data_IF_575343975174
#
_entry.id   IF_575343975174
#
_cell.length_a   1.000
_cell.length_b   1.000
_cell.length_c   1.000
_cell.angle_alpha   90.00
_cell.angle_beta   90.00
_cell.angle_gamma   90.00
#
_symmetry.space_group_name_H-M   'P 1'
#
loop_
_entity.id
_entity.type
_entity.pdbx_description
1 polymer ?
#
# COMPACT_ATOMS: atom_id res chain seq x y z
N UNK A 1 19.28 -7.01 9.08
CA UNK A 1 17.67 -6.31 8.99
C UNK A 1 16.91 -6.52 10.23
N UNK A 2 16.46 -7.16 10.98
CA UNK A 2 15.68 -7.31 12.46
C UNK A 2 16.64 -6.60 13.09
N UNK A 3 18.06 -6.93 13.23
CA UNK A 3 18.65 -6.09 14.19
C UNK A 3 19.23 -4.82 14.24
N UNK A 4 19.19 -4.14 12.76
CA UNK A 4 19.38 -3.20 12.48
C UNK A 4 18.04 -2.00 12.73
N UNK A 5 17.00 -2.93 12.17
CA UNK A 5 15.48 -2.11 12.86
C UNK A 5 15.48 -1.89 14.13
N UNK A 6 15.94 -3.19 15.06
CA UNK A 6 15.63 -3.14 16.60
C UNK A 6 16.51 -1.95 17.35
N UNK A 7 17.79 -1.61 16.74
CA UNK A 7 19.29 -0.76 16.76
C UNK A 7 18.40 0.81 16.57
N UNK A 8 17.46 0.95 15.71
CA UNK A 8 17.09 2.00 14.95
C UNK A 8 15.76 2.49 15.84
N UNK A 9 15.17 1.76 16.46
CA UNK A 9 14.27 1.84 17.45
C UNK A 9 14.97 1.64 18.65
N UNK A 10 15.15 1.24 19.04
CA UNK A 10 15.68 1.14 20.96
C UNK A 10 16.44 2.26 21.08
N UNK A 11 17.77 2.15 20.43
CA UNK A 11 18.86 3.08 20.94
C UNK A 11 18.56 4.73 21.05
N UNK A 12 17.87 5.30 20.45
CA UNK A 12 17.56 6.51 20.06
C UNK A 12 17.12 7.27 21.55
N UNK A 13 16.03 6.32 21.90
CA UNK A 13 15.56 6.63 23.00
C UNK A 13 16.06 6.46 24.37
N UNK A 14 17.32 5.99 24.32
CA UNK A 14 18.09 5.75 25.27
C UNK A 14 19.48 6.65 25.48
N UNK A 15 19.73 7.61 24.37
CA UNK A 15 20.46 8.32 24.20
C UNK A 15 19.97 9.98 24.60
N UNK A 16 20.85 10.87 25.14
CA UNK A 16 20.38 12.21 25.15
C UNK A 16 19.88 12.92 24.16
N UNK A 17 19.05 13.76 24.16
CA UNK A 17 18.43 14.62 23.34
C UNK A 17 19.63 15.37 22.51
N UNK A 18 19.73 15.41 20.89
CA UNK A 18 20.09 15.82 20.30
C UNK A 18 20.62 17.17 19.85
N UNK A 19 21.85 17.66 20.38
CA UNK A 19 21.65 19.20 20.10
C UNK A 19 21.32 19.79 19.10
N UNK A 20 20.58 20.91 19.12
CA UNK A 20 20.25 22.03 17.83
C UNK A 20 20.80 22.05 16.86
N UNK A 21 20.99 21.90 15.51
CA UNK A 21 21.73 22.10 14.47
C UNK A 21 22.44 20.47 14.55
N UNK A 22 22.75 19.75 15.13
CA UNK A 22 23.41 18.54 15.36
C UNK A 22 22.87 17.89 13.49
N UNK A 23 24.17 17.81 12.92
CA UNK A 23 24.20 16.68 11.41
C UNK A 23 23.39 16.07 11.47
N UNK A 24 23.20 15.34 10.52
CA UNK A 24 22.42 13.73 10.74
C UNK A 24 23.18 12.74 10.89
N UNK A 25 24.60 12.57 10.37
CA UNK A 25 25.32 11.39 10.43
C UNK A 25 26.08 11.98 12.13
N UNK A 26 25.77 13.21 12.74
CA UNK A 26 26.72 13.58 14.42
C UNK A 26 26.35 12.90 15.16
N UNK A 27 24.61 12.98 15.03
CA UNK A 27 23.92 11.96 16.07
C UNK A 27 23.08 10.64 15.40
N UNK A 28 22.97 9.70 16.29
CA UNK A 28 22.45 8.55 16.28
C UNK A 28 20.66 8.61 16.18
N UNK A 29 20.29 9.41 17.04
CA UNK A 29 18.88 10.08 16.98
C UNK A 29 18.43 10.73 15.33
N UNK A 30 19.11 11.47 15.08
CA UNK A 30 18.81 12.46 13.89
C UNK A 30 19.04 11.55 12.88
N UNK A 31 20.07 10.33 12.57
CA UNK A 31 20.31 9.60 11.67
C UNK A 31 19.14 7.99 11.57
N UNK A 32 18.57 8.07 12.87
CA UNK A 32 17.65 6.91 13.11
C UNK A 32 16.29 7.62 12.24
N UNK A 33 16.08 8.64 12.79
CA UNK A 33 14.86 9.57 12.22
C UNK A 33 14.65 9.45 10.73
N UNK A 34 15.59 9.82 10.21
CA UNK A 34 16.06 10.12 8.72
C UNK A 34 16.18 9.02 8.11
N UNK A 35 16.85 7.58 8.55
CA UNK A 35 16.50 6.47 7.57
C UNK A 35 15.34 6.15 7.86
N UNK A 36 14.47 6.40 8.87
CA UNK A 36 13.15 5.49 9.08
C UNK A 36 12.12 6.25 8.36
N UNK A 37 11.87 7.91 8.34
CA UNK A 37 11.08 8.54 7.98
C UNK A 37 11.11 9.44 6.51
N UNK A 38 12.23 9.31 5.95
CA UNK A 38 12.74 10.27 4.70
C UNK A 38 13.39 8.85 3.63
N UNK A 39 13.86 8.17 4.29
CA UNK A 39 14.64 6.83 3.16
C UNK A 39 13.38 6.08 2.87
N UNK A 40 13.68 5.18 4.51
CA UNK A 40 12.42 3.61 4.57
C UNK A 40 11.17 3.70 3.73
N UNK A 41 10.26 4.43 4.56
CA UNK A 41 9.27 4.65 3.87
C UNK A 41 8.79 4.86 2.32
N UNK A 42 9.50 5.78 1.45
CA UNK A 42 9.35 5.85 0.41
C UNK A 42 10.03 4.89 -0.47
N UNK A 43 11.27 4.28 -0.04
CA UNK A 43 11.89 3.27 -0.76
C UNK A 43 10.80 1.44 -0.54
N UNK A 44 10.40 1.34 0.52
CA UNK A 44 8.86 1.01 0.68
C UNK A 44 7.92 0.87 -0.53
N UNK A 45 7.28 1.90 -0.49
CA UNK A 45 6.64 2.32 -1.81
C UNK A 45 6.83 1.85 -3.02
N UNK A 46 8.12 2.30 -3.43
CA UNK A 46 8.56 1.84 -4.45
C UNK A 46 9.12 0.55 -5.14
N UNK A 47 9.84 0.03 -3.84
CA UNK A 47 9.89 -1.28 -3.97
C UNK A 47 8.37 -2.03 -4.26
N UNK A 48 7.48 -1.56 -4.14
CA UNK A 48 6.39 -2.55 -4.62
C UNK A 48 6.32 -2.64 -6.15
N UNK A 49 6.61 -1.60 -6.91
CA UNK A 49 6.66 -1.55 -8.25
C UNK A 49 7.51 -2.57 -8.63
N UNK A 50 8.76 -3.02 -8.27
CA UNK A 50 9.68 -4.04 -8.90
C UNK A 50 9.26 -5.10 -8.15
N UNK A 51 8.84 -5.34 -6.94
CA UNK A 51 8.76 -7.28 -6.00
C UNK A 51 7.18 -7.28 -5.73
N UNK A 52 6.45 -6.02 -6.51
CA UNK A 52 5.36 -6.34 -5.71
C UNK A 52 4.93 -6.49 -4.10
N UNK A 53 4.24 -7.54 -3.17
CA UNK A 53 4.35 -7.23 -1.56
C UNK A 53 5.90 -8.37 -1.07
N UNK A 54 6.52 -8.00 -1.70
CA UNK A 54 7.96 -9.28 -1.77
C UNK A 54 8.79 -8.26 -0.15
N UNK A 55 8.48 -7.23 -0.33
CA UNK A 55 8.95 -6.25 0.87
C UNK A 55 8.40 -6.87 2.44
N UNK A 56 7.05 -6.98 2.11
CA UNK A 56 6.50 -7.53 3.58
C UNK A 56 7.24 -9.05 3.40
N UNK A 57 7.31 -9.81 2.87
CA UNK A 57 7.89 -11.49 2.40
C UNK A 57 9.32 -11.46 2.99
N UNK A 58 10.00 -10.53 2.75
CA UNK A 58 11.35 -10.85 3.06
C UNK A 58 11.86 -9.75 3.77
N UNK A 59 11.98 -8.29 3.85
CA UNK A 59 12.47 -7.25 4.30
C UNK A 59 12.16 -6.74 5.38
N UNK A 60 10.43 -7.26 5.57
CA UNK A 60 9.87 -6.18 7.05
C UNK A 60 10.27 -6.96 8.05
N UNK A 61 10.71 -6.11 8.78
CA UNK A 61 11.27 -7.03 10.04
C UNK A 61 10.09 -7.15 11.08
N UNK A 62 9.17 -6.80 10.86
CA UNK A 62 7.43 -6.94 11.75
C UNK A 62 7.15 -8.04 11.41
N UNK A 63 7.07 -8.33 10.29
CA UNK A 63 6.61 -9.73 9.63
C UNK A 63 7.26 -10.82 9.65
N UNK A 64 9.49 -10.63 9.62
CA UNK A 64 10.17 -11.81 9.94
C UNK A 64 9.82 -11.83 11.74
N UNK A 65 9.60 -11.16 12.29
CA UNK A 65 9.51 -11.44 13.92
C UNK A 65 8.54 -12.21 13.86
N UNK A 66 7.33 -11.48 13.54
CA UNK A 66 6.13 -12.37 13.07
C UNK A 66 6.05 -13.50 13.19
N UNK A 67 6.68 -13.90 11.64
CA UNK A 67 6.66 -15.50 11.01
C UNK A 67 7.73 -16.00 11.85
N UNK A 68 8.72 -16.00 12.79
CA UNK A 68 9.33 -16.71 13.42
C UNK A 68 8.54 -16.81 14.86
N UNK A 69 7.89 -15.82 15.22
CA UNK A 69 7.28 -16.34 16.49
C UNK A 69 5.83 -17.10 16.47
N UNK A 70 4.96 -16.90 14.92
CA UNK A 70 4.17 -18.02 14.55
C UNK A 70 4.59 -19.48 14.53
N UNK A 71 5.91 -19.67 14.45
CA UNK A 71 6.17 -21.17 14.94
C UNK A 71 6.08 -21.80 16.13
N UNK A 72 5.93 -21.00 17.26
CA UNK A 72 5.49 -21.40 18.34
C UNK A 72 4.40 -21.00 19.21
N UNK A 73 3.18 -20.29 17.81
CA UNK A 73 1.53 -19.96 18.35
C UNK A 73 0.91 -21.23 18.87
N UNK A 74 0.34 -20.63 19.27
CA UNK A 74 -1.32 -21.56 20.26
C UNK A 74 -2.02 -22.34 19.35
N UNK A 75 -1.95 -21.63 18.20
CA UNK A 75 -2.57 -22.01 16.66
C UNK A 75 -4.40 -22.06 16.80
N UNK A 76 -4.68 -20.51 17.66
CA UNK A 76 -6.35 -20.59 17.76
C UNK A 76 -6.57 -20.46 16.63
N UNK A 77 -7.64 -20.55 16.06
CA UNK A 77 -8.69 -19.79 14.99
C UNK A 77 -8.64 -18.39 15.17
N UNK A 78 -8.34 -17.79 13.72
CA UNK A 78 -8.84 -16.32 13.52
C UNK A 78 -10.06 -15.90 13.02
N UNK A 79 -10.46 -15.30 14.57
CA UNK A 79 -11.85 -14.46 14.70
C UNK A 79 -12.53 -14.48 13.45
N UNK A 80 -13.62 -14.08 12.98
CA UNK A 80 -14.15 -13.41 11.87
C UNK A 80 -13.98 -12.21 11.80
N UNK A 81 -14.42 -11.29 12.90
CA UNK A 81 -13.95 -9.91 12.78
C UNK A 81 -12.89 -9.35 12.15
N UNK A 82 -11.77 -10.08 12.57
CA UNK A 82 -10.09 -9.46 12.07
C UNK A 82 -10.62 -9.55 10.18
N UNK A 83 -11.36 -10.68 10.12
CA UNK A 83 -11.54 -10.80 8.42
C UNK A 83 -11.94 -9.65 8.00
N UNK A 84 -12.46 -8.55 8.58
CA UNK A 84 -13.03 -7.63 8.03
C UNK A 84 -12.35 -6.80 7.11
N UNK A 85 -12.96 -6.83 6.12
CA UNK A 85 -12.16 -5.75 4.79
C UNK A 85 -11.67 -4.25 5.54
N UNK A 86 -12.55 -3.69 6.36
CA UNK A 86 -12.25 -2.30 7.13
C UNK A 86 -11.12 -2.49 8.04
N UNK A 87 -10.69 -3.56 8.57
CA UNK A 87 -9.64 -3.47 9.65
C UNK A 87 -8.69 -2.46 9.24
N UNK A 88 -8.08 -2.94 7.89
CA UNK A 88 -6.49 -2.25 7.80
C UNK A 88 -6.40 -0.88 7.96
N UNK A 89 -8.09 0.11 6.95
CA UNK A 89 -8.37 1.46 6.66
C UNK A 89 -8.35 1.70 8.18
N UNK A 90 -9.33 1.37 8.96
CA UNK A 90 -9.39 2.03 10.59
C UNK A 90 -8.11 1.66 11.27
N UNK A 91 -7.08 0.36 10.86
CA UNK A 91 -5.74 0.65 11.51
C UNK A 91 -5.04 1.67 11.07
N UNK A 92 -4.90 2.34 10.06
CA UNK A 92 -4.23 2.97 9.29
C UNK A 92 -4.45 4.19 9.37
N UNK A 93 -5.84 4.29 9.43
CA UNK A 93 -6.42 6.11 10.18
C UNK A 93 -5.99 6.21 11.73
N UNK A 94 -5.82 5.08 12.36
CA UNK A 94 -5.86 5.52 13.39
C UNK A 94 -4.47 5.71 13.92
N UNK A 95 -3.46 4.71 13.18
CA UNK A 95 -1.55 5.03 13.74
C UNK A 95 -1.53 5.99 12.89
N UNK A 96 -1.95 6.87 12.21
CA UNK A 96 -1.62 8.06 11.39
C UNK A 96 -2.42 9.07 12.01
N UNK A 97 -3.34 8.93 12.75
CA UNK A 97 -3.42 9.80 13.76
C UNK A 97 -3.16 9.66 14.80
N UNK A 98 -2.63 8.59 15.10
CA UNK A 98 -1.83 8.69 16.60
C UNK A 98 -0.36 9.15 16.31
N UNK A 99 -0.03 9.12 15.28
CA UNK A 99 1.25 9.41 14.80
C UNK A 99 1.52 10.96 14.65
N UNK A 100 0.25 11.69 14.10
CA UNK A 100 0.33 13.33 14.45
C UNK A 100 0.41 13.69 15.61
N UNK A 101 -0.66 13.07 16.39
CA UNK A 101 -0.82 13.37 18.14
C UNK A 101 0.81 13.80 18.80
N UNK A 102 1.54 12.65 18.49
CA UNK A 102 2.54 12.22 19.39
C UNK A 102 3.60 12.88 18.64
N UNK A 103 3.20 13.59 17.62
CA UNK A 103 4.91 14.22 16.50
C UNK A 103 5.78 12.87 16.66
N UNK A 104 5.82 11.73 16.09
CA UNK A 104 6.06 10.41 15.95
C UNK A 104 7.50 10.59 15.04
N UNK A 105 7.64 11.67 14.12
CA UNK A 105 9.51 11.86 13.59
C UNK A 105 10.54 12.82 14.32
N UNK A 106 9.57 13.39 15.34
CA UNK A 106 10.07 14.54 15.89
C UNK A 106 11.08 13.58 17.73
N UNK A 107 9.88 12.94 18.00
CA UNK A 107 10.46 12.25 19.39
C UNK A 107 10.70 10.91 18.66
N UNK A 108 12.01 10.28 19.57
CA UNK A 108 12.54 8.77 19.60
C UNK A 108 12.01 7.94 20.42
N UNK A 109 10.84 8.78 21.35
CA UNK A 109 10.36 7.67 22.06
C UNK A 109 9.02 7.42 21.60
N UNK A 110 8.36 8.50 20.67
CA UNK A 110 7.35 8.33 20.33
C UNK A 110 7.15 6.79 18.84
N UNK A 111 8.39 7.39 18.12
CA UNK A 111 8.81 6.47 17.07
C UNK A 111 8.86 4.81 17.72
N UNK A 112 9.33 4.84 18.93
CA UNK A 112 9.45 3.50 19.51
C UNK A 112 8.44 3.18 20.06
N UNK A 113 7.03 3.60 20.57
CA UNK A 113 5.60 3.37 20.70
C UNK A 113 4.88 2.91 19.42
N UNK A 114 5.17 3.49 18.36
CA UNK A 114 4.21 3.31 17.01
C UNK A 114 4.85 1.61 16.86
N UNK A 115 5.94 1.93 16.15
CA UNK A 115 6.92 1.07 15.21
C UNK A 115 6.95 0.11 16.31
N UNK A 116 7.62 0.01 17.32
CA UNK A 116 7.57 -0.81 18.66
C UNK A 116 6.58 -1.50 19.06
N UNK A 117 5.23 -0.53 19.06
CA UNK A 117 4.51 -0.95 19.61
C UNK A 117 3.19 -1.92 18.47
N UNK A 118 3.39 -1.63 17.61
CA UNK A 118 3.25 -2.53 16.23
C UNK A 118 3.83 -3.81 15.97
N UNK A 119 5.17 -3.57 16.16
CA UNK A 119 5.84 -5.23 16.00
C UNK A 119 5.74 -5.96 17.57
N UNK A 120 5.25 -5.08 18.84
CA UNK A 120 4.40 -6.49 19.86
C UNK A 120 3.00 -6.62 19.74
N UNK A 121 2.31 -6.27 18.92
CA UNK A 121 0.77 -6.87 18.59
C UNK A 121 1.26 -7.54 17.52
N UNK A 122 2.17 -7.21 16.35
CA UNK A 122 2.55 -8.67 15.23
C UNK A 122 3.07 -9.76 15.73
N UNK A 123 3.81 -9.88 17.21
CA UNK A 123 4.52 -11.01 17.77
C UNK A 123 3.10 -11.51 18.43
N UNK A 124 2.42 -11.09 19.33
CA UNK A 124 1.62 -11.11 19.88
C UNK A 124 0.18 -12.13 19.05
N UNK A 125 0.02 -11.24 18.08
CA UNK A 125 -1.25 -11.76 17.23
C UNK A 125 -0.48 -13.26 16.51
N UNK A 126 0.64 -12.94 16.34
CA UNK A 126 1.32 -14.41 15.87
C UNK A 126 1.40 -15.35 16.82
N UNK A 127 1.93 -15.41 18.01
CA UNK A 127 1.50 -16.19 19.07
C UNK A 127 0.10 -16.63 19.57
N UNK A 128 -1.20 -15.92 19.00
CA UNK A 128 -1.79 -16.72 19.63
C UNK A 128 -3.06 -17.47 18.54
N UNK A 129 -2.46 -16.98 16.94
CA UNK A 129 -3.85 -17.59 16.25
C UNK A 129 -2.75 -18.72 15.56
N UNK A 130 -3.20 -18.94 14.27
CA UNK A 130 -2.48 -19.94 13.19
C UNK A 130 -1.16 -20.26 13.63
N UNK A 131 -0.32 -21.42 13.44
CA UNK A 131 0.67 -22.04 13.52
C UNK A 131 1.16 -21.48 12.03
N UNK A 132 2.39 -21.53 11.85
CA UNK A 132 3.25 -21.03 10.38
C UNK A 132 2.87 -19.89 9.48
N UNK A 133 1.58 -19.33 10.31
CA UNK A 133 0.71 -18.43 9.11
C UNK A 133 1.26 -16.78 9.36
N UNK A 134 0.98 -16.06 8.79
CA UNK A 134 1.08 -14.49 8.36
C UNK A 134 0.20 -13.71 8.75
N UNK A 135 -1.01 -14.04 10.22
CA UNK A 135 -2.12 -13.57 10.18
C UNK A 135 -2.12 -12.00 10.41
N UNK A 136 -0.85 -11.49 10.67
CA UNK A 136 -0.77 -10.04 11.12
C UNK A 136 -0.32 -9.06 9.63
N UNK A 137 0.05 -9.52 8.93
CA UNK A 137 0.56 -9.30 7.31
C UNK A 137 -0.89 -9.29 6.64
N UNK A 138 -1.13 -10.35 7.19
CA UNK A 138 -2.74 -10.66 5.47
C UNK A 138 -3.85 -9.66 6.69
N UNK A 139 -4.14 -9.68 7.48
CA UNK A 139 -5.32 -9.30 8.04
C UNK A 139 -5.46 -8.04 9.57
N UNK A 140 -4.19 -7.66 9.68
CA UNK A 140 -4.20 -6.38 11.17
C UNK A 140 -3.11 -5.49 10.62
N UNK A 141 -2.54 -5.87 9.92
CA UNK A 141 -1.19 -4.46 9.31
C UNK A 141 -1.51 -3.35 8.97
N UNK A 142 -1.88 -2.10 9.16
CA UNK A 142 -2.27 -0.79 9.00
C UNK A 142 -2.34 -0.80 7.58
N UNK A 143 -0.74 -0.61 6.86
CA UNK A 143 -0.05 -0.98 5.30
C UNK A 143 -0.77 -2.18 4.14
N UNK A 144 -1.62 -3.26 5.35
CA UNK A 144 -1.62 -4.60 4.32
C UNK A 144 -2.92 -3.99 2.96
N UNK A 145 -3.79 -3.00 3.39
CA UNK A 145 -4.50 -2.81 1.82
C UNK A 145 -3.88 -1.85 1.07
N UNK A 146 -3.24 -0.71 1.28
CA UNK A 146 -2.06 -0.30 0.71
C UNK A 146 -0.90 -1.27 -0.38
N UNK A 147 -0.24 -1.64 0.37
CA UNK A 147 0.37 -2.83 -0.36
C UNK A 147 -0.40 -3.55 -1.40
N UNK A 148 -1.57 -4.12 -1.00
CA UNK A 148 -2.58 -5.17 -1.68
C UNK A 148 -2.14 -4.29 -3.37
N UNK A 149 -3.08 -3.03 -3.08
CA UNK A 149 -3.17 -2.24 -4.39
C UNK A 149 -1.67 -2.22 -4.95
N UNK A 150 -1.07 -2.10 -4.61
CA UNK A 150 0.15 -1.36 -5.32
C UNK A 150 0.91 -2.61 -6.21
N UNK A 151 0.88 -4.34 -5.48
CA UNK A 151 1.40 -4.76 -5.61
C UNK A 151 0.29 -5.44 -7.17
N UNK A 152 -0.58 -5.02 -7.39
CA UNK A 152 -1.60 -4.86 -8.68
C UNK A 152 -0.20 -4.25 -9.54
N UNK A 153 0.40 -3.00 -9.57
CA UNK A 153 1.21 -2.58 -10.11
C UNK A 153 2.08 -2.79 -10.53
N UNK A 154 2.85 -4.08 -9.33
CA UNK A 154 3.87 -4.59 -9.45
C UNK A 154 4.61 -5.32 -10.62
N UNK A 155 6.10 -5.48 -10.89
CA UNK A 155 6.49 -6.27 -12.51
C UNK A 155 6.73 -7.73 -11.89
N UNK A 156 6.83 -7.85 -10.65
CA UNK A 156 7.52 -9.70 -10.48
C UNK A 156 5.53 -10.21 -9.73
N UNK A 157 5.43 -11.07 -10.50
CA UNK A 157 4.35 -11.86 -9.65
C UNK A 157 4.32 -13.35 -9.67
N UNK A 158 3.96 -14.10 -8.69
CA UNK A 158 3.27 -15.45 -9.19
C UNK A 158 2.46 -15.83 -9.74
N UNK A 159 2.44 -16.90 -10.79
CA UNK A 159 1.29 -17.14 -11.56
C UNK A 159 1.30 -18.89 -12.04
N UNK A 160 -0.03 -19.35 -11.43
CA UNK A 160 -0.85 -21.07 -11.90
C UNK A 160 -0.44 -21.23 -13.04
N UNK A 161 0.75 -21.96 -14.06
CA UNK A 161 0.42 -22.87 -15.05
C UNK A 161 -1.10 -23.70 -14.91
N UNK A 162 -1.97 -23.29 -15.19
CA UNK A 162 -3.18 -24.57 -14.86
C UNK A 162 -3.14 -25.88 -15.98
N UNK A 163 -2.56 -25.51 -17.21
CA UNK A 163 -2.06 -26.93 -18.11
C UNK A 163 -1.16 -27.66 -16.99
N UNK A 164 -0.02 -27.36 -16.51
CA UNK A 164 1.13 -27.97 -15.83
C UNK A 164 -0.10 -28.56 -14.56
N UNK A 165 -0.26 -28.05 -14.27
CA UNK A 165 -1.31 -28.35 -12.68
C UNK A 165 -2.28 -30.06 -13.45
N UNK A 166 -3.32 -29.19 -14.42
CA UNK A 166 -4.29 -30.32 -15.06
C UNK A 166 -3.44 -31.46 -15.21
N UNK A 167 -1.90 -31.33 -16.08
CA UNK A 167 -1.39 -32.41 -16.55
C UNK A 167 -0.53 -33.00 -15.60
N UNK A 168 -0.69 -32.73 -14.41
CA UNK A 168 0.11 -33.20 -13.48
C UNK A 168 -0.80 -35.02 -13.14
N UNK A 169 0.25 -35.61 -12.73
CA UNK A 169 -0.01 -37.32 -12.56
C UNK A 169 0.36 -37.58 -11.25
N UNK A 170 1.02 -36.94 -10.50
CA UNK A 170 1.66 -37.40 -9.67
C UNK A 170 3.01 -37.76 -9.73
N UNK A 171 4.43 -37.11 -9.53
CA UNK A 171 5.32 -37.83 -9.03
C UNK A 171 6.24 -37.98 -8.05
N UNK A 172 6.89 -38.50 -7.90
CA UNK A 172 7.67 -39.05 -6.75
C UNK A 172 7.34 -38.54 -5.33
N UNK A 173 6.94 -39.40 -4.07
CA UNK A 173 6.48 -38.64 -3.32
C UNK A 173 7.88 -37.99 -2.56
N UNK A 174 8.73 -37.76 -2.56
CA UNK A 174 9.81 -36.49 -1.77
C UNK A 174 9.98 -35.12 -2.41
N UNK A 175 9.08 -34.94 -3.75
CA UNK A 175 9.34 -33.70 -4.77
C UNK A 175 8.69 -32.94 -4.15
N UNK A 176 7.63 -33.15 -3.16
CA UNK A 176 6.14 -31.78 -3.40
C UNK A 176 5.34 -31.42 -2.12
N UNK A 177 5.79 -31.86 -0.86
CA UNK A 177 4.80 -31.93 0.25
C UNK A 177 5.43 -30.28 0.61
N UNK A 178 5.09 -29.52 0.06
CA UNK A 178 5.34 -28.09 0.66
C UNK A 178 4.57 -27.94 1.54
N UNK A 179 4.75 -27.12 2.61
CA UNK A 179 3.64 -26.44 3.55
C UNK A 179 2.94 -25.23 3.07
N UNK A 180 1.79 -25.25 3.58
CA UNK A 180 0.79 -24.70 3.16
C UNK A 180 1.04 -23.03 3.32
N UNK A 181 1.00 -22.41 2.00
CA UNK A 181 0.98 -20.67 1.56
C UNK A 181 0.33 -20.54 3.49
N UNK A 182 1.72 -19.56 3.87
CA UNK A 182 1.70 -18.41 5.19
C UNK A 182 0.32 -17.70 4.80
N UNK A 183 -0.14 -17.31 3.65
CA UNK A 183 -0.80 -16.38 3.57
C UNK A 183 -2.49 -16.84 3.60
N UNK A 184 -2.23 -18.15 3.76
CA UNK A 184 -2.89 -19.23 3.45
C UNK A 184 -4.44 -18.82 1.93
N UNK A 185 -3.33 -18.63 1.27
CA UNK A 185 -4.06 -18.72 -0.60
C UNK A 185 -3.76 -20.05 -0.93
N UNK A 186 -5.41 -19.71 -1.40
CA UNK A 186 -5.45 -21.62 -2.40
C UNK A 186 -4.68 -21.54 -3.37
N UNK A 187 -3.75 -22.27 -3.42
CA UNK A 187 -2.87 -22.31 -4.41
C UNK A 187 -3.19 -22.38 -6.09
N UNK A 188 -4.07 -23.61 -6.28
CA UNK A 188 -4.83 -23.58 -7.63
C UNK A 188 -5.44 -22.57 -8.09
N UNK A 189 -6.05 -22.11 -7.40
CA UNK A 189 -7.04 -20.64 -7.40
C UNK A 189 -6.39 -19.21 -7.80
N UNK A 190 -4.77 -19.01 -7.29
CA UNK A 190 -3.96 -17.70 -7.28
C UNK A 190 -4.14 -17.15 -8.67
N UNK A 191 -4.96 -16.05 -8.55
CA UNK A 191 -5.47 -15.17 -9.75
C UNK A 191 -4.62 -14.17 -9.50
N UNK A 192 -4.67 -13.91 -8.18
CA UNK A 192 -4.23 -12.31 -7.85
C UNK A 192 -3.30 -12.37 -6.75
N UNK A 193 -2.13 -11.15 -7.01
CA UNK A 193 -0.81 -11.60 -6.06
C UNK A 193 -1.01 -10.58 -4.99
N UNK A 194 -2.39 -9.58 -4.73
CA UNK A 194 -3.11 -8.90 -3.48
C UNK A 194 -2.16 -9.45 -2.08
N UNK A 195 -2.51 -10.82 -1.99
CA UNK A 195 -2.36 -11.31 -0.80
C UNK A 195 -1.26 -11.87 -0.68
N UNK A 196 -0.12 -12.18 -1.84
CA UNK A 196 0.94 -12.97 -1.83
C UNK A 196 1.60 -11.72 -1.40
N UNK A 197 2.51 -12.63 -0.55
CA UNK A 197 3.43 -11.59 0.36
C UNK A 197 5.11 -12.02 -0.83
N UNK A 198 5.02 -12.90 -1.65
CA UNK A 198 6.14 -12.86 -2.25
C UNK A 198 7.30 -14.23 -1.74
N UNK A 199 7.25 -14.94 -0.63
CA UNK A 199 7.64 -15.30 0.25
C UNK A 199 8.93 -16.92 -0.52
N UNK A 200 8.50 -17.07 -1.98
CA UNK A 200 8.95 -17.92 -2.53
C UNK A 200 8.38 -19.46 -2.05
N UNK A 201 8.25 -20.11 -1.66
CA UNK A 201 7.62 -21.39 -0.88
C UNK A 201 6.88 -21.97 -1.51
N UNK A 202 6.10 -21.58 -2.26
CA UNK A 202 5.26 -22.15 -3.44
C UNK A 202 6.30 -22.27 -4.59
N UNK A 203 7.14 -21.92 -5.14
CA UNK A 203 7.79 -21.62 -6.26
C UNK A 203 7.96 -23.32 -6.58
N UNK A 204 7.84 -23.96 -7.71
CA UNK A 204 7.97 -25.41 -8.19
C UNK A 204 6.65 -26.40 -7.46
N UNK A 205 6.15 -25.76 -7.00
CA UNK A 205 4.61 -26.71 -6.89
C UNK A 205 3.85 -27.53 -7.47
N UNK A 206 4.14 -28.93 -7.97
CA UNK A 206 3.35 -29.52 -8.74
C UNK A 206 3.87 -29.00 -10.17
N UNK A 207 5.02 -28.25 -10.34
CA UNK A 207 5.95 -27.90 -11.84
C UNK A 207 4.61 -26.87 -12.50
N UNK A 208 4.10 -25.72 -11.57
CA UNK A 208 2.93 -25.17 -12.46
C UNK A 208 3.33 -23.98 -11.51
N UNK A 209 3.40 -23.54 -10.72
CA UNK A 209 3.92 -22.20 -10.03
C UNK A 209 5.14 -22.01 -10.18
N UNK A 210 5.04 -20.65 -11.09
CA UNK A 210 6.69 -19.77 -11.58
C UNK A 210 7.05 -18.21 -11.19
N UNK A 211 7.94 -18.10 -11.20
CA UNK A 211 7.79 -16.68 -11.18
C UNK A 211 8.07 -15.85 -12.78
N UNK A 212 7.18 -15.08 -12.87
CA UNK A 212 7.22 -14.17 -13.93
C UNK A 212 6.96 -12.76 -13.78
N UNK A 213 7.40 -12.08 -14.90
CA UNK A 213 7.48 -10.63 -15.02
C UNK A 213 6.64 -10.53 -16.25
N UNK A 214 5.66 -8.90 -15.93
CA UNK A 214 4.90 -8.82 -16.36
C UNK A 214 4.89 -7.44 -16.56
N UNK A 215 4.38 -6.43 -17.54
CA UNK A 215 4.21 -5.11 -17.35
C UNK A 215 3.77 -4.69 -15.67
N UNK A 216 4.05 -3.26 -15.70
CA UNK A 216 3.55 -2.75 -14.38
C UNK A 216 2.04 -2.22 -14.75
N UNK A 217 0.97 -2.93 -14.08
CA UNK A 217 -0.16 -2.33 -13.91
C UNK A 217 -1.09 -3.30 -15.30
N UNK A 218 -0.30 -4.40 -15.77
CA UNK A 218 -0.99 -5.48 -16.11
C UNK A 218 -2.42 -6.08 -15.25
N UNK A 219 -1.85 -6.48 -14.30
CA UNK A 219 -3.14 -7.13 -13.30
C UNK A 219 -4.52 -6.29 -13.51
N UNK A 220 -4.22 -4.99 -13.63
CA UNK A 220 -5.29 -3.72 -13.57
C UNK A 220 -5.94 -4.13 -14.81
N UNK A 221 -5.53 -4.34 -16.08
CA UNK A 221 -5.97 -4.29 -17.34
C UNK A 221 -7.18 -5.99 -17.40
N UNK A 222 -6.69 -6.59 -16.89
CA UNK A 222 -7.16 -8.13 -16.62
C UNK A 222 -7.93 -8.34 -15.23
N UNK A 223 -8.26 -6.96 -14.23
CA UNK A 223 -8.94 -7.18 -13.19
C UNK A 223 -10.10 -7.83 -13.10
N UNK A 224 -10.78 -7.55 -14.37
CA UNK A 224 -11.87 -9.20 -14.22
C UNK A 224 -11.89 -10.12 -13.98
N UNK A 225 -10.90 -10.69 -14.27
CA UNK A 225 -9.85 -12.36 -13.77
C UNK A 225 -9.19 -12.43 -12.53
N UNK A 226 -9.08 -11.29 -11.80
CA UNK A 226 -7.86 -10.57 -10.51
C UNK A 226 -9.11 -10.44 -9.24
N UNK A 227 -9.93 -10.84 -9.26
CA UNK A 227 -10.73 -10.57 -7.62
C UNK A 227 -10.84 -9.15 -7.49
N UNK A 228 -12.01 -8.59 -7.89
CA UNK A 228 -11.83 -6.73 -7.60
C UNK A 228 -12.55 -7.05 -6.14
N UNK A 229 -11.72 -5.84 -4.91
CA UNK A 229 -11.72 -6.04 -3.53
C UNK A 229 -12.36 -4.57 -3.23
N UNK A 230 -14.20 -4.19 -2.78
CA UNK A 230 -14.52 -3.32 -2.84
C UNK A 230 -13.65 -2.16 -2.05
N UNK A 231 -13.04 -3.04 -0.54
CA UNK A 231 -12.47 -2.74 0.58
C UNK A 231 -11.39 -1.59 0.16
N UNK A 232 -10.49 -2.50 -0.95
CA UNK A 232 -9.13 -2.10 -2.11
C UNK A 232 -9.55 -0.79 -2.12
N UNK A 233 -10.84 -0.47 -2.84
CA UNK A 233 -10.82 1.12 -3.62
C UNK A 233 -11.34 2.34 -2.60
N UNK A 234 -11.85 1.66 -1.54
CA UNK A 234 -12.37 2.48 -0.39
C UNK A 234 -11.26 2.91 0.31
N UNK A 235 -10.04 1.80 0.76
CA UNK A 235 -9.02 2.33 0.99
C UNK A 235 -8.12 3.29 0.03
N UNK A 236 -8.40 2.97 -0.85
CA UNK A 236 -7.18 4.14 -2.25
C UNK A 236 -8.03 5.57 -2.14
N UNK A 237 -8.99 5.56 -1.95
CA UNK A 237 -10.07 7.00 -2.15
C UNK A 237 -9.71 7.95 -0.37
N UNK A 238 -9.83 6.61 0.77
CA UNK A 238 -9.85 7.11 1.83
C UNK A 238 -8.45 7.07 2.69
N UNK A 239 -7.91 6.30 2.92
CA UNK A 239 -6.30 6.25 2.92
C UNK A 239 -5.60 6.70 2.56
N UNK A 240 -5.20 6.02 1.53
CA UNK A 240 -4.38 6.76 0.51
C UNK A 240 -3.98 7.93 -0.19
N UNK A 241 -5.51 8.74 -0.16
CA UNK A 241 -5.24 10.04 -0.99
C UNK A 241 -5.94 11.22 0.05
N UNK A 242 -7.24 10.27 0.38
CA UNK A 242 -7.47 11.53 1.37
C UNK A 242 -6.64 11.94 2.84
N UNK A 243 -6.38 10.76 3.53
CA UNK A 243 -6.05 10.69 4.96
C UNK A 243 -4.56 11.60 5.05
N UNK A 244 -3.22 10.99 3.93
CA UNK A 244 -2.11 11.87 3.76
C UNK A 244 -2.53 13.65 3.45
N UNK A 245 -3.64 13.76 2.17
CA UNK A 245 -4.13 14.90 2.10
C UNK A 245 -4.68 15.86 3.44
N UNK A 246 -5.00 14.92 4.06
CA UNK A 246 -5.27 15.81 5.55
C UNK A 246 -4.03 15.72 6.27
N UNK A 247 -3.21 15.12 6.46
CA UNK A 247 -2.13 15.42 7.34
C UNK A 247 -1.08 16.57 6.64
N UNK A 248 -0.68 16.45 5.25
CA UNK A 248 0.27 17.15 4.70
C UNK A 248 -0.56 18.46 4.90
N UNK A 249 -2.17 19.32 4.44
CA UNK A 249 -2.43 20.26 4.79
C UNK A 249 -2.64 20.90 6.57
N UNK A 250 -2.93 19.66 7.26
CA UNK A 250 -2.71 20.00 8.76
C UNK A 250 -1.17 21.02 9.46
N UNK A 251 -0.19 19.85 8.89
CA UNK A 251 0.98 20.41 8.82
C UNK A 251 1.46 21.77 8.72
N UNK A 252 0.67 22.25 7.31
CA UNK A 252 0.56 23.72 6.91
C UNK A 252 -0.15 24.33 7.64
N UNK A 253 -0.72 24.38 8.38
CA UNK A 253 -1.78 25.08 8.91
C UNK A 253 -1.73 25.29 10.84
N UNK A 254 -0.38 24.35 11.38
CA UNK A 254 -0.39 24.23 12.58
C UNK A 254 -1.72 23.75 13.79
N UNK A 255 -2.00 22.92 13.30
CA UNK A 255 -3.26 22.61 13.72
C UNK A 255 -2.97 21.13 15.19
N UNK A 256 -3.43 21.88 16.39
CA UNK A 256 -3.61 20.71 17.57
C UNK A 256 -5.08 19.71 18.11
N UNK A 257 -4.95 18.93 18.48
CA UNK A 257 -5.61 17.98 18.90
C UNK A 257 -6.89 17.61 18.30
N UNK A 258 -8.12 18.56 18.89
CA UNK A 258 -9.56 17.82 18.08
C UNK A 258 -9.71 18.76 16.72
N UNK A 259 -8.71 19.75 16.55
CA UNK A 259 -8.67 20.34 15.57
C UNK A 259 -8.38 19.40 13.89
N UNK A 260 -6.99 19.11 14.42
CA UNK A 260 -6.31 18.00 13.96
C UNK A 260 -7.08 16.64 13.47
N UNK A 261 -7.61 16.22 14.48
CA UNK A 261 -8.53 15.04 13.82
C UNK A 261 -9.88 15.41 13.32
N UNK A 262 -10.74 16.55 13.52
CA UNK A 262 -11.78 16.97 12.64
C UNK A 262 -11.38 17.28 11.28
N UNK A 263 -10.19 17.94 10.84
CA UNK A 263 -9.74 18.36 9.64
C UNK A 263 -9.10 16.93 8.92
N UNK A 264 -8.82 15.70 9.77
CA UNK A 264 -8.56 14.13 9.05
C UNK A 264 -9.82 13.95 8.55
N UNK A 265 -10.33 13.89 9.49
CA UNK A 265 -11.67 13.01 9.37
C UNK A 265 -12.54 13.62 8.53
N UNK A 266 -12.57 15.00 8.54
CA UNK A 266 -13.14 15.42 7.28
C UNK A 266 -12.15 15.44 6.01
N UNK A 267 -11.24 15.24 5.59
CA UNK A 267 -10.12 15.10 4.28
C UNK A 267 -10.73 13.79 3.82
N UNK A 268 -10.70 12.59 4.90
CA UNK A 268 -10.99 11.39 5.00
C UNK A 268 -12.78 11.45 4.36
N UNK A 269 -13.51 12.04 4.67
CA UNK A 269 -14.74 12.42 4.12
C UNK A 269 -15.08 12.49 2.75
N UNK A 270 -14.74 14.05 2.37
CA UNK A 270 -14.53 14.59 1.45
C UNK A 270 -13.93 14.27 0.43
N UNK A 271 -12.48 13.71 0.50
CA UNK A 271 -11.84 13.23 -0.73
C UNK A 271 -12.37 11.74 -0.73
N UNK A 272 -12.93 11.07 -0.04
CA UNK A 272 -13.52 9.33 -0.42
C UNK A 272 -14.96 9.89 -0.90
N UNK A 273 -15.71 10.55 -0.75
CA UNK A 273 -17.00 10.67 -1.27
C UNK A 273 -16.66 11.62 -2.35
N UNK A 274 -16.08 12.14 -2.85
CA UNK A 274 -16.07 12.92 -3.87
C UNK A 274 -15.02 12.19 -4.70
N UNK A 275 -14.58 11.37 -4.75
CA UNK A 275 -13.82 10.41 -5.54
C UNK A 275 -14.78 9.13 -5.98
N UNK A 276 -15.60 8.62 -4.72
CA UNK A 276 -16.63 7.56 -4.77
C UNK A 276 -17.54 7.89 -6.00
N UNK A 277 -18.26 9.51 -5.59
CA UNK A 277 -19.38 10.27 -6.22
C UNK A 277 -19.03 10.03 -7.91
N UNK A 278 -17.45 10.47 -8.24
CA UNK A 278 -17.05 10.27 -9.79
C UNK A 278 -16.53 8.86 -10.31
N UNK A 279 -16.49 7.99 -9.52
CA UNK A 279 -16.18 6.53 -10.00
C UNK A 279 -17.41 5.96 -9.83
N UNK A 280 -18.54 5.98 -8.96
CA UNK A 280 -19.99 5.71 -9.39
C UNK A 280 -20.52 6.12 -10.48
N UNK A 281 -20.51 7.81 -10.79
CA UNK A 281 -21.18 8.32 -11.76
C UNK A 281 -20.46 7.60 -13.07
N UNK A 282 -19.05 7.18 -13.35
CA UNK A 282 -18.27 6.61 -14.55
C UNK A 282 -18.85 5.26 -14.54
N UNK A 283 -19.41 4.31 -13.46
CA UNK A 283 -19.49 3.29 -13.45
C UNK A 283 -20.97 3.28 -13.92
N UNK A 284 -21.62 3.74 -13.47
CA UNK A 284 -23.25 3.94 -14.24
C UNK A 284 -23.58 4.65 -16.00
N UNK A 285 -22.71 4.96 -16.01
CA UNK A 285 -22.59 5.60 -17.66
C UNK A 285 -21.80 4.40 -18.50
N UNK A 286 -21.36 3.75 -17.82
CA UNK A 286 -20.59 2.35 -18.66
C UNK A 286 -21.38 1.11 -18.57
N UNK A 287 -22.23 0.85 -17.41
CA UNK A 287 -23.19 -0.19 -16.95
C UNK A 287 -24.46 -0.27 -18.11
N UNK A 288 -24.93 -1.63 -18.36
CA UNK A 288 -23.84 -2.92 -18.05
C UNK A 288 -22.76 -3.25 -18.77
N UNK A 289 -21.75 -3.24 -18.01
CA UNK A 289 -20.48 -3.86 -18.79
C UNK A 289 -20.20 -4.89 -19.34
N UNK A 290 -20.03 -4.81 -20.80
CA UNK A 290 -20.10 -5.70 -21.90
C UNK A 290 -19.20 -6.90 -21.79
N UNK A 291 -18.07 -6.77 -20.26
CA UNK A 291 -16.84 -8.03 -20.14
C UNK A 291 -17.25 -8.30 -18.76
N UNK A 292 -17.79 -9.40 -18.57
CA UNK A 292 -18.04 -10.46 -17.75
C UNK A 292 -18.99 -9.89 -16.96
N UNK A 293 -20.51 -10.16 -17.18
CA UNK A 293 -21.58 -10.08 -15.80
C UNK A 293 -20.98 -10.04 -15.02
N UNK A 294 -21.11 -8.85 -13.90
CA UNK A 294 -20.46 -8.35 -13.31
C UNK A 294 -21.65 -7.29 -12.18
N UNK A 295 -22.10 -7.21 -10.72
CA UNK A 295 -22.65 -6.54 -9.93
C UNK A 295 -21.98 -5.00 -10.19
N UNK A 296 -22.86 -3.59 -9.87
CA UNK A 296 -22.72 -2.34 -9.81
C UNK A 296 -21.73 -2.46 -8.96
N UNK A 297 -21.21 -2.87 -7.77
CA UNK A 297 -20.12 -2.94 -6.61
C UNK A 297 -18.64 -2.97 -7.63
N UNK A 298 -18.91 -4.58 -8.12
CA UNK A 298 -17.65 -4.94 -9.01
C UNK A 298 -17.17 -4.06 -9.84
N UNK A 299 -18.13 -3.04 -10.49
CA UNK A 299 -17.65 -2.45 -11.82
C UNK A 299 -17.18 -1.00 -10.73
N UNK A 300 -17.83 -0.73 -10.13
CA UNK A 300 -17.29 0.15 -9.17
C UNK A 300 -16.22 0.29 -8.62
N UNK A 301 -15.33 -1.04 -7.87
CA UNK A 301 -14.53 -1.51 -7.99
C UNK A 301 -13.17 -1.83 -9.17
N UNK A 302 -13.71 -2.11 -9.92
CA UNK A 302 -13.01 -2.12 -11.62
C UNK A 302 -12.44 -0.59 -12.14
N UNK A 303 -13.10 0.23 -12.14
CA UNK A 303 -13.10 1.66 -12.44
C UNK A 303 -12.54 2.47 -11.02
N UNK A 304 -12.77 1.93 -9.96
CA UNK A 304 -11.60 2.32 -8.62
C UNK A 304 -10.34 2.34 -8.64
N UNK A 305 -9.65 1.35 -9.42
CA UNK A 305 -8.48 0.96 -9.52
C UNK A 305 -7.48 2.00 -10.15
N UNK A 306 -8.41 2.69 -11.24
CA UNK A 306 -7.98 3.60 -12.09
C UNK A 306 -7.16 4.88 -11.19
N UNK A 307 -7.39 4.74 -10.04
CA UNK A 307 -6.37 5.84 -9.36
C UNK A 307 -5.64 5.32 -8.55
N UNK A 308 -5.19 3.96 -8.89
CA UNK A 308 -3.99 3.29 -8.41
C UNK A 308 -2.54 4.03 -8.16
N UNK A 309 -2.37 4.44 -9.79
CA UNK A 309 -1.27 4.55 -10.12
C UNK A 309 -0.76 6.27 -9.38
N UNK A 310 -1.91 6.58 -9.93
CA UNK A 310 -1.77 8.35 -9.20
C UNK A 310 -1.65 8.43 -7.36
N UNK A 311 -2.02 7.99 -6.69
CA UNK A 311 -2.53 7.42 -5.39
C UNK A 311 -0.82 6.65 -5.16
N UNK A 312 -0.43 5.60 -5.31
CA UNK A 312 1.40 5.45 -5.56
C UNK A 312 1.82 7.10 -5.47
N UNK A 313 1.75 7.84 -6.41
CA UNK A 313 2.78 8.75 -6.86
C UNK A 313 2.65 9.41 -5.86
N UNK A 314 1.31 10.07 -5.86
CA UNK A 314 1.07 11.28 -4.67
C UNK A 314 1.54 10.78 -3.11
N UNK A 315 1.26 9.39 -3.15
CA UNK A 315 1.42 9.15 -1.77
C UNK A 315 2.95 8.99 -1.68
N UNK A 316 3.88 8.63 -2.34
CA UNK A 316 5.60 8.73 -2.59
C UNK A 316 5.59 9.89 -2.30
N UNK A 317 5.27 10.65 -3.13
CA UNK A 317 5.86 12.46 -3.21
C UNK A 317 5.41 12.94 -1.82
N UNK A 318 4.18 12.44 -1.61
CA UNK A 318 4.20 13.31 0.20
C UNK A 318 5.00 12.24 1.57
N UNK A 319 5.59 11.36 1.35
CA UNK A 319 6.30 10.45 2.13
C UNK A 319 7.42 10.84 1.86
N UNK A 320 8.03 11.33 0.74
CA UNK A 320 9.51 12.31 0.09
C UNK A 320 9.83 13.64 0.87
N UNK A 321 8.81 14.49 1.05
CA UNK A 321 8.88 15.46 1.53
C UNK A 321 9.85 15.72 2.62
N UNK A 322 10.30 15.38 3.92
CA UNK A 322 11.44 15.17 4.73
C UNK A 322 12.55 15.49 3.96
N UNK A 323 12.59 13.66 2.79
CA UNK A 323 13.81 13.75 1.95
C UNK A 323 14.22 14.99 0.49
N UNK A 324 13.68 15.65 0.33
CA UNK A 324 13.50 16.92 -0.62
C UNK A 324 14.23 18.28 0.35
N UNK A 325 13.31 18.10 1.69
CA UNK A 325 13.98 19.30 2.49
C UNK A 325 15.17 18.84 2.83
N UNK A 326 15.77 17.76 3.27
CA UNK A 326 17.13 17.63 3.33
C UNK A 326 18.25 17.51 2.15
N UNK A 327 18.02 17.33 1.27
CA UNK A 327 18.20 17.98 -0.22
C UNK A 327 18.62 19.02 -0.12
N UNK A 328 17.45 20.17 0.30
CA UNK A 328 17.66 21.64 0.41
C UNK A 328 18.80 22.38 1.50
N UNK A 329 19.11 21.28 2.30
CA UNK A 329 19.84 21.63 3.25
C UNK A 329 20.99 21.27 2.86
N UNK A 330 21.52 20.64 2.33
CA UNK A 330 22.98 20.06 0.71
C UNK A 330 22.74 20.87 0.01
N UNK A 331 22.09 22.07 -0.50
CA UNK A 331 22.11 22.95 -1.18
C UNK A 331 21.73 22.34 -2.51
N UNK A 332 20.70 21.27 -2.97
CA UNK A 332 20.41 20.97 -3.97
C UNK A 332 19.58 22.25 -4.61
N UNK A 333 19.56 22.24 -5.95
CA UNK A 333 18.85 23.18 -6.64
C UNK A 333 17.47 23.40 -6.25
N UNK A 334 16.59 24.32 -6.07
CA UNK A 334 15.05 24.27 -5.59
C UNK A 334 14.48 23.78 -6.98
N UNK A 335 14.94 24.29 -8.20
CA UNK A 335 14.21 24.37 -9.50
C UNK A 335 14.19 22.96 -9.50
N UNK A 336 15.54 21.89 -9.51
CA UNK A 336 15.36 20.41 -9.80
C UNK A 336 15.01 19.98 -9.02
N UNK A 337 14.34 19.93 -7.72
CA UNK A 337 12.95 19.63 -6.94
C UNK A 337 12.17 19.36 -7.43
N UNK A 338 11.65 20.68 -8.03
CA UNK A 338 10.31 20.57 -8.22
C UNK A 338 10.16 20.28 -9.40
N UNK A 339 11.33 20.22 -10.50
CA UNK A 339 11.41 19.84 -11.84
C UNK A 339 10.67 17.57 -11.48
N UNK A 340 11.57 17.40 -10.86
CA UNK A 340 11.20 16.19 -10.47
C UNK A 340 10.04 15.54 -9.46
N UNK A 341 9.26 16.37 -8.73
CA UNK A 341 8.08 16.11 -8.03
C UNK A 341 6.92 16.64 -8.98
N UNK A 342 6.85 17.55 -10.33
CA UNK A 342 6.59 17.52 -11.25
C UNK A 342 6.02 16.57 -12.21
N UNK A 343 7.67 15.65 -12.65
CA UNK A 343 7.77 14.74 -13.56
C UNK A 343 7.03 13.55 -13.09
N UNK A 344 7.30 13.22 -11.32
CA UNK A 344 6.77 11.98 -10.84
C UNK A 344 5.57 12.36 -10.59
N UNK A 345 4.87 13.74 -10.49
CA UNK A 345 3.45 13.21 -10.79
C UNK A 345 2.38 13.65 -11.55
N UNK A 346 3.11 13.93 -12.82
CA UNK A 346 2.92 13.67 -14.07
C UNK A 346 2.95 12.16 -14.47
N UNK A 347 4.01 11.80 -13.90
CA UNK A 347 3.62 10.28 -14.62
C UNK A 347 2.63 9.13 -14.33
N UNK A 348 2.16 9.58 -12.57
CA UNK A 348 0.89 9.08 -11.75
C UNK A 348 -0.52 9.67 -12.92
N UNK A 349 -0.39 10.66 -13.19
CA UNK A 349 -1.69 11.43 -13.67
C UNK A 349 -1.50 10.74 -14.94
N UNK A 350 -0.48 10.46 -16.15
CA UNK A 350 -0.60 10.23 -17.52
C UNK A 350 -0.97 8.82 -17.34
N UNK A 351 -0.51 7.96 -15.96
CA UNK A 351 -0.34 6.29 -16.41
C UNK A 351 -2.12 6.25 -15.61
N UNK A 352 -2.17 6.77 -14.81
CA UNK A 352 -4.12 6.66 -14.37
C UNK A 352 -4.88 6.88 -15.61
N UNK A 353 -4.52 7.99 -16.08
CA UNK A 353 -5.63 8.31 -17.57
C UNK A 353 -5.05 7.23 -18.54
N UNK A 354 -3.84 6.64 -19.04
CA UNK A 354 -3.46 5.51 -19.73
C UNK A 354 -4.92 4.72 -19.55
N UNK A 355 -4.52 3.79 -18.04
CA UNK A 355 -5.35 2.83 -17.51
C UNK A 355 -6.85 3.00 -17.55
N UNK A 356 -7.00 4.37 -17.17
CA UNK A 356 -8.47 4.89 -17.24
C UNK A 356 -9.58 4.24 -18.87
N UNK A 357 -8.24 4.68 -19.54
CA UNK A 357 -8.88 4.72 -21.43
C UNK A 357 -8.82 3.74 -21.43
N UNK A 358 -8.15 2.32 -21.33
CA UNK A 358 -7.92 0.73 -20.95
C UNK A 358 -9.19 0.36 -21.06
N UNK A 359 -9.52 -0.02 -19.74
CA UNK A 359 -9.87 -0.47 -19.09
C UNK A 359 -11.92 -0.22 -19.10
N UNK A 360 -11.90 1.33 -19.53
CA UNK A 360 -12.85 2.15 -19.46
C UNK A 360 -13.32 1.14 -21.17
N UNK A 361 -12.19 1.46 -22.17
CA UNK A 361 -12.63 1.07 -23.43
C UNK A 361 -13.00 -0.29 -23.59
N UNK A 362 -12.75 -1.15 -22.72
CA UNK A 362 -13.25 -2.76 -22.53
C UNK A 362 -14.54 -3.07 -21.84
N UNK A 363 -15.04 -2.06 -20.98
CA UNK A 363 -16.16 -2.34 -20.51
C UNK A 363 -17.30 -1.91 -21.33
N UNK A 364 -17.38 -1.09 -22.34
CA UNK A 364 -18.30 -0.70 -23.17
C UNK A 364 -17.99 -0.81 -24.83
N UNK A 365 -18.63 -0.50 -25.80
CA UNK A 365 -18.49 -0.89 -27.14
C UNK A 365 -18.68 0.62 -27.75
N UNK A 366 -19.76 1.63 -26.83
CA UNK A 366 -20.05 2.86 -27.13
C UNK A 366 -19.42 3.89 -27.19
N UNK A 367 -18.25 4.27 -28.14
CA UNK A 367 -17.53 5.38 -27.79
C UNK A 367 -17.86 6.52 -27.03
N UNK A 368 -19.06 6.81 -26.99
CA UNK A 368 -19.80 8.31 -26.09
C UNK A 368 -19.76 7.55 -25.19
N UNK A 369 -19.96 6.69 -24.42
CA UNK A 369 -20.23 6.57 -22.57
C UNK A 369 -18.80 6.48 -22.73
N UNK A 370 -18.11 5.50 -22.97
CA UNK A 370 -16.90 5.65 -22.81
C UNK A 370 -15.91 6.72 -22.89
N UNK A 371 -15.49 7.99 -23.80
CA UNK A 371 -15.70 8.91 -23.76
C UNK A 371 -16.12 9.89 -22.06
N UNK A 372 -17.12 9.73 -22.31
CA UNK A 372 -18.05 10.77 -20.90
C UNK A 372 -17.91 10.12 -19.24
N UNK A 373 -17.37 8.59 -19.65
CA UNK A 373 -17.10 7.79 -18.44
C UNK A 373 -15.75 8.05 -18.25
N UNK A 374 -14.69 8.62 -19.20
CA UNK A 374 -13.43 8.70 -18.78
C UNK A 374 -13.24 10.48 -18.36
N UNK A 375 -13.95 11.38 -19.38
CA UNK A 375 -13.73 12.67 -19.08
C UNK A 375 -14.33 13.19 -17.39
N UNK A 376 -15.31 11.82 -16.49
CA UNK A 376 -15.66 11.96 -15.44
C UNK A 376 -14.56 11.39 -14.65
N UNK A 377 -13.83 10.65 -14.80
CA UNK A 377 -12.39 9.87 -14.51
C UNK A 377 -11.47 11.07 -13.92
N UNK A 378 -11.47 11.77 -15.55
CA UNK A 378 -10.00 12.91 -15.34
C UNK A 378 -10.31 14.29 -14.43
N UNK A 379 -12.00 14.32 -14.36
CA UNK A 379 -12.45 15.43 -12.86
C UNK A 379 -11.80 14.71 -11.48
N UNK A 380 -11.74 13.61 -11.32
CA UNK A 380 -11.50 13.13 -10.88
C UNK A 380 -10.20 13.27 -10.12
N UNK A 381 -9.21 12.81 -11.24
CA UNK A 381 -7.71 12.87 -11.19
C UNK A 381 -7.42 14.80 -11.18
N UNK A 382 -7.81 15.78 -11.61
CA UNK A 382 -7.46 17.12 -11.65
C UNK A 382 -7.83 17.77 -9.99
N UNK A 383 -9.60 16.67 -9.58
CA UNK A 383 -9.50 17.46 -8.21
C UNK A 383 -8.26 16.74 -7.37
N UNK A 384 -7.94 15.23 -7.07
CA UNK A 384 -6.46 15.07 -6.89
C UNK A 384 -5.64 15.95 -6.99
N UNK A 385 -5.21 16.48 -7.76
CA UNK A 385 -4.22 17.32 -8.48
C UNK A 385 -4.12 18.85 -7.64
N UNK A 386 -5.26 18.97 -7.87
CA UNK A 386 -5.47 20.31 -7.37
C UNK A 386 -5.48 20.65 -5.32
N UNK A 387 -5.83 19.50 -4.75
CA UNK A 387 -4.96 19.15 -3.57
C UNK A 387 -3.59 18.66 -3.00
N UNK A 388 -3.19 18.80 -4.38
CA UNK A 388 -1.37 17.98 -3.94
C UNK A 388 -0.73 18.75 -4.32
N UNK A 389 -0.57 20.09 -5.21
CA UNK A 389 -0.04 20.92 -5.75
C UNK A 389 0.36 22.00 -5.10
N UNK A 390 -0.58 22.43 -3.84
CA UNK A 390 -0.01 23.54 -3.07
C UNK A 390 0.60 22.71 -2.04
N UNK A 391 0.72 20.97 -1.84
CA UNK A 391 1.13 20.76 -0.63
C UNK A 391 2.71 20.39 -1.14
N UNK A 392 2.90 20.43 -2.67
CA UNK A 392 4.02 19.60 -3.00
C UNK A 392 5.18 20.89 -3.22
N UNK A 393 4.55 22.08 -4.29
CA UNK A 393 5.28 23.31 -4.39
C UNK A 393 5.34 24.84 -3.74
N UNK A 394 5.23 24.39 -2.61
CA UNK A 394 5.27 25.69 -1.35
C UNK A 394 7.02 25.98 -1.52
#
# INVERSE_FOLDING_TARGET
MIVFYLALIIVPPLLPAPPEGAAVLGSFVRFSQFVIWSVWWPFVVLSMLAFGRGWCGIMCPEGALAAYASQHGWNRAVPSWMRWGCIPLVAFAGITVLGQLIEVDEKPVSQLLVLGGSTLVAVMVALIYRRNTWVWCRYLCPVSLLFGVFSRLGTMHFRVDHARLQAWRGGGEEAHIKEPCPVQIHLPALSTNRSCLMCFRCVGWRDSIHLQFRAPGEELLRINQADPLFWEVIFLFAGAIGLPLGVFHAEVRELEGAKLVVLLIGSIAVFGAALAGVTWLSARLVFPARRGACTTAELFARIGYLYAPLALFSLFLGLSIPTFEHLAGVGFPPVARDVIRACLLAAGVLWSAWLARRIIGLQTAHRGKAAAAFSVHVVGIGATLAAWIPVLFR
#
